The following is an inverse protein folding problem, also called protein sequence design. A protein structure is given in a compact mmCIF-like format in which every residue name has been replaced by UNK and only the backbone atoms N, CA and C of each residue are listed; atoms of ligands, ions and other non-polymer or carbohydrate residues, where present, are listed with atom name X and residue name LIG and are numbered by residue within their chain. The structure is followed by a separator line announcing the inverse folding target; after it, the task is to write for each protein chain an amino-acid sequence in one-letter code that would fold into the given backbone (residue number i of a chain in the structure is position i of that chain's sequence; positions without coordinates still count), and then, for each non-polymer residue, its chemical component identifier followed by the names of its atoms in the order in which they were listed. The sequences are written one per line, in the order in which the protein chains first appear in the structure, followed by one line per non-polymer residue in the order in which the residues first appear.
data_IF_805265755857
#
_entry.id   IF_805265755857
#
_cell.length_a   1.000
_cell.length_b   1.000
_cell.length_c   1.000
_cell.angle_alpha   90.00
_cell.angle_beta   90.00
_cell.angle_gamma   90.00
#
_symmetry.space_group_name_H-M   'P 1'
#
loop_
_entity.id
_entity.type
_entity.pdbx_description
1 polymer ?
#
# COMPACT_ATOMS: atom_id res chain seq x y z
N UNK A 1 18.24 -1.48 -16.70
CA UNK A 1 17.00 -2.17 -17.56
C UNK A 1 16.06 -0.74 -18.18
N UNK A 2 15.52 -0.72 -19.23
CA UNK A 2 15.19 0.28 -19.58
C UNK A 2 13.76 0.48 -19.44
N UNK A 3 12.85 1.89 -18.84
CA UNK A 3 11.72 2.18 -18.64
C UNK A 3 10.16 1.26 -18.93
N UNK A 4 10.68 1.34 -20.33
CA UNK A 4 9.28 0.66 -21.27
C UNK A 4 9.44 -1.19 -20.86
N UNK A 5 10.94 -1.97 -20.54
CA UNK A 5 11.16 -3.11 -20.39
C UNK A 5 10.52 -3.23 -18.89
N UNK A 6 10.89 -2.47 -18.03
CA UNK A 6 10.26 -2.94 -16.76
C UNK A 6 8.50 -3.12 -16.44
N UNK A 7 7.82 -1.66 -16.81
CA UNK A 7 6.42 -1.87 -17.53
C UNK A 7 5.89 -2.98 -18.06
N UNK A 8 6.45 -2.90 -19.48
CA UNK A 8 5.88 -4.17 -19.99
C UNK A 8 6.68 -5.80 -19.31
N UNK A 9 7.73 -6.17 -18.65
CA UNK A 9 7.95 -7.60 -18.12
C UNK A 9 7.36 -7.35 -16.43
N UNK A 10 6.54 -6.82 -16.28
CA UNK A 10 5.93 -6.72 -14.56
C UNK A 10 4.56 -8.01 -14.42
N UNK A 11 5.18 -8.67 -13.56
CA UNK A 11 4.04 -9.91 -13.55
C UNK A 11 3.54 -9.83 -11.84
N UNK A 12 2.60 -10.54 -12.05
CA UNK A 12 1.86 -10.27 -10.52
C UNK A 12 2.39 -11.71 -9.78
N UNK A 13 3.35 -11.56 -8.76
CA UNK A 13 4.27 -12.54 -8.39
C UNK A 13 3.36 -12.90 -7.30
N UNK A 14 3.18 -14.33 -6.94
CA UNK A 14 2.67 -15.32 -5.95
C UNK A 14 3.55 -15.86 -4.85
N UNK A 15 4.44 -16.17 -5.28
CA UNK A 15 5.44 -16.90 -4.24
C UNK A 15 6.37 -16.10 -4.25
N UNK A 16 6.72 -15.39 -2.74
CA UNK A 16 7.94 -14.61 -2.36
C UNK A 16 9.28 -16.13 -1.94
N UNK A 17 10.19 -15.30 -1.49
CA UNK A 17 11.68 -15.95 -0.81
C UNK A 17 11.12 -15.49 0.45
N UNK A 18 11.86 -16.27 1.40
CA UNK A 18 11.61 -16.12 3.00
C UNK A 18 12.87 -14.93 3.49
N UNK A 19 13.54 -14.47 2.09
CA UNK A 19 14.52 -12.95 2.43
C UNK A 19 13.78 -11.80 2.32
N UNK A 20 14.10 -11.28 3.80
CA UNK A 20 13.79 -9.77 4.17
C UNK A 20 14.20 -9.20 2.97
N UNK A 21 13.22 -7.53 2.76
CA UNK A 21 13.97 -6.73 1.56
C UNK A 21 14.44 -5.46 3.02
N UNK A 22 15.53 -5.56 2.58
CA UNK A 22 16.29 -3.74 2.81
C UNK A 22 15.36 -2.88 3.17
N UNK A 23 15.66 -2.14 4.37
CA UNK A 23 15.14 -0.61 5.24
C UNK A 23 15.42 0.36 3.72
N UNK A 24 15.61 0.36 3.42
CA UNK A 24 16.11 1.66 2.37
C UNK A 24 15.77 1.18 0.49
N UNK A 25 15.43 0.07 0.78
CA UNK A 25 14.58 -0.32 -1.08
C UNK A 25 13.25 -0.21 -0.56
N UNK A 26 12.79 -0.34 0.75
CA UNK A 26 11.49 -0.32 1.23
C UNK A 26 11.13 1.40 1.03
N UNK A 27 11.83 2.13 1.72
CA UNK A 27 11.88 3.63 2.04
C UNK A 27 12.11 4.06 0.22
N UNK A 28 12.87 3.90 -0.42
CA UNK A 28 13.03 3.76 -1.71
C UNK A 28 11.44 4.16 -2.84
N UNK A 29 11.01 2.69 -2.68
CA UNK A 29 9.79 2.47 -2.99
C UNK A 29 8.54 3.31 -2.46
N UNK A 30 8.48 3.03 -1.37
CA UNK A 30 6.92 4.32 -0.53
C UNK A 30 7.23 5.90 -1.54
N UNK A 31 9.07 6.46 -1.60
CA UNK A 31 8.52 7.70 -1.99
C UNK A 31 8.62 7.87 -3.17
N UNK A 32 9.02 6.14 -4.19
CA UNK A 32 8.42 6.75 -5.32
C UNK A 32 7.10 6.89 -5.87
N UNK A 33 5.94 6.03 -5.16
CA UNK A 33 5.24 5.85 -4.53
C UNK A 33 3.86 7.46 -4.22
N UNK A 34 4.96 8.21 -3.80
CA UNK A 34 4.65 9.31 -3.21
C UNK A 34 4.49 10.52 -4.21
N UNK A 35 5.02 9.91 -5.44
CA UNK A 35 5.70 10.85 -6.64
C UNK A 35 4.40 10.80 -7.81
N UNK A 36 3.41 9.80 -6.96
CA UNK A 36 1.95 9.66 -8.02
C UNK A 36 1.35 10.53 -8.15
N UNK A 37 0.70 11.35 -9.31
CA UNK A 37 -0.68 12.33 -9.21
C UNK A 37 -1.30 12.60 -8.63
N UNK A 38 -2.06 13.31 -7.98
CA UNK A 38 -3.42 13.74 -7.05
C UNK A 38 -4.49 13.92 -7.82
N UNK A 39 -5.41 14.02 -7.56
CA UNK A 39 -6.65 15.15 -7.75
C UNK A 39 -6.23 16.19 -7.12
N UNK A 40 -5.99 17.67 -7.05
CA UNK A 40 -6.17 18.74 -6.16
C UNK A 40 -4.71 18.22 -5.32
N UNK A 41 -3.88 17.69 -5.76
CA UNK A 41 -2.73 17.37 -5.01
C UNK A 41 -2.36 17.35 -3.57
N UNK A 42 -4.00 16.73 -3.49
CA UNK A 42 -4.69 15.73 -2.04
C UNK A 42 -3.73 15.26 -1.65
N UNK A 43 -3.21 14.37 -2.28
CA UNK A 43 -1.68 12.91 -1.67
C UNK A 43 -2.52 12.26 -0.54
N UNK A 44 -3.64 11.76 -1.53
CA UNK A 44 -4.44 10.92 0.03
C UNK A 44 -4.56 9.38 0.43
N UNK A 45 -2.85 8.77 -0.08
CA UNK A 45 -2.45 7.74 -0.06
C UNK A 45 -1.36 7.84 1.10
N UNK A 46 -1.97 6.45 2.02
CA UNK A 46 -1.15 6.12 3.36
C UNK A 46 -0.37 4.86 2.80
N UNK A 47 0.98 5.09 3.31
CA UNK A 47 1.46 3.38 3.38
C UNK A 47 1.86 2.75 4.13
N UNK A 48 1.35 1.55 5.08
CA UNK A 48 2.11 1.02 6.06
C UNK A 48 2.49 -0.37 5.62
N UNK A 49 4.41 -0.36 6.07
CA UNK A 49 5.05 -1.48 5.49
C UNK A 49 4.73 -2.16 7.28
N UNK A 50 4.48 -3.55 6.71
CA UNK A 50 4.45 -4.61 7.64
C UNK A 50 5.34 -5.71 7.53
N UNK A 51 6.63 -5.67 8.74
CA UNK A 51 8.14 -5.96 8.33
C UNK A 51 8.52 -6.88 9.67
N UNK A 52 7.55 -6.84 10.74
CA UNK A 52 7.46 -8.10 11.80
C UNK A 52 6.38 -9.07 12.13
N UNK A 53 6.98 -10.27 12.47
CA UNK A 53 6.23 -11.02 11.85
C UNK A 53 4.96 -11.58 12.67
N UNK A 54 4.35 -11.11 13.73
CA UNK A 54 3.46 -11.05 14.87
C UNK A 54 2.64 -9.94 13.59
N UNK A 55 2.72 -9.04 13.13
CA UNK A 55 1.94 -7.99 12.43
C UNK A 55 1.50 -8.69 11.68
N UNK A 56 2.14 -9.60 10.38
CA UNK A 56 1.74 -10.61 9.51
C UNK A 56 1.50 -11.21 9.55
N UNK A 57 1.41 -12.20 10.68
CA UNK A 57 0.80 -12.94 11.13
C UNK A 57 -0.60 -13.27 11.71
N UNK A 58 -0.90 -11.79 11.97
CA UNK A 58 -2.43 -11.20 12.73
C UNK A 58 -2.93 -11.01 11.07
N UNK A 59 -2.22 -10.48 10.22
CA UNK A 59 -2.89 -9.71 8.86
C UNK A 59 -3.33 -10.97 8.16
N UNK A 60 -2.38 -12.08 7.75
CA UNK A 60 -2.97 -13.35 7.52
C UNK A 60 -4.17 -14.10 7.97
N UNK A 61 -4.08 -13.91 9.54
CA UNK A 61 -5.39 -14.45 9.52
C UNK A 61 -6.98 -13.30 9.40
N UNK A 62 -6.55 -12.44 9.54
CA UNK A 62 -7.71 -11.77 9.02
C UNK A 62 -7.86 -11.90 7.37
N UNK A 63 -7.27 -12.16 6.51
CA UNK A 63 -7.38 -12.58 4.88
C UNK A 63 -7.78 -13.47 4.75
N UNK A 64 -7.45 -14.90 5.31
CA UNK A 64 -8.13 -16.49 5.43
C UNK A 64 -9.15 -16.20 5.79
N UNK A 65 -9.18 -15.57 7.00
CA UNK A 65 -10.90 -15.66 7.14
C UNK A 65 -11.87 -14.78 5.83
N UNK A 66 -11.49 -14.16 5.18
CA UNK A 66 -12.30 -12.94 4.70
C UNK A 66 -12.28 -14.23 2.97
N UNK A 67 -11.48 -14.91 2.96
CA UNK A 67 -11.38 -15.55 1.38
C UNK A 67 -12.16 -16.83 1.49
N UNK A 68 -11.60 -17.57 2.73
CA UNK A 68 -12.82 -18.53 3.07
C UNK A 68 -14.17 -18.00 2.39
N UNK A 69 -14.64 -17.19 3.55
CA UNK A 69 -16.47 -16.50 3.07
C UNK A 69 -17.05 -16.42 1.99
N UNK A 70 -15.80 -15.89 1.12
CA UNK A 70 -15.93 -15.65 -0.62
C UNK A 70 -15.58 -17.15 -1.33
N UNK A 71 -15.26 -18.21 -0.65
CA UNK A 71 -15.17 -19.53 -1.58
C UNK A 71 -16.08 -19.64 -2.74
N UNK A 72 -17.19 -19.85 -2.19
CA UNK A 72 -18.58 -20.66 -3.04
C UNK A 72 -18.57 -19.37 -3.71
N UNK A 73 -18.37 -18.17 -3.83
CA UNK A 73 -18.21 -17.14 -5.11
C UNK A 73 -17.49 -17.54 -6.04
N UNK A 74 -15.85 -17.49 -5.55
CA UNK A 74 -14.95 -17.91 -6.67
C UNK A 74 -15.33 -19.03 -7.14
N UNK A 75 -16.10 -20.39 -7.20
CA UNK A 75 -16.04 -21.38 -7.33
C UNK A 75 -17.44 -21.03 -8.84
N UNK A 76 -17.83 -20.74 -8.11
CA UNK A 76 -19.22 -20.34 -9.03
C UNK A 76 -18.49 -19.22 -10.20
N UNK A 77 -17.58 -18.24 -10.06
CA UNK A 77 -17.19 -17.02 -11.18
C UNK A 77 -16.14 -18.34 -12.09
N UNK A 78 -15.51 -19.01 -11.53
CA UNK A 78 -13.89 -20.13 -12.06
C UNK A 78 -14.89 -21.37 -12.25
N UNK A 79 -16.04 -21.97 -12.70
CA UNK A 79 -16.26 -23.08 -12.76
C UNK A 79 -15.60 -24.05 -13.63
N UNK A 80 -14.79 -23.74 -14.46
CA UNK A 80 -14.35 -24.11 -15.40
C UNK A 80 -12.79 -24.28 -15.06
N UNK A 81 -12.33 -23.89 -14.18
CA UNK A 81 -10.46 -23.64 -13.85
C UNK A 81 -10.80 -23.39 -12.02
N UNK A 82 -11.05 -24.79 -11.70
CA UNK A 82 -11.50 -25.31 -10.11
C UNK A 82 -9.10 -24.51 -9.65
N UNK A 83 -8.51 -24.98 -10.35
CA UNK A 83 -7.44 -24.93 -9.69
C UNK A 83 -6.91 -23.10 -9.34
N UNK A 84 -8.07 -22.17 -9.63
CA UNK A 84 -7.35 -20.64 -10.09
C UNK A 84 -7.90 -20.55 -8.36
N UNK A 85 -9.51 -21.28 -8.21
CA UNK A 85 -9.53 -20.99 -6.93
C UNK A 85 -8.59 -21.29 -5.48
N UNK A 86 -8.40 -23.02 -5.73
CA UNK A 86 -7.08 -23.58 -4.94
C UNK A 86 -6.17 -22.04 -4.54
N UNK A 87 -5.70 -22.18 -5.74
CA UNK A 87 -4.48 -21.04 -5.43
C UNK A 87 -4.43 -19.99 -4.93
N UNK A 88 -5.69 -19.14 -5.47
CA UNK A 88 -6.01 -17.91 -4.70
C UNK A 88 -6.50 -18.05 -3.15
N UNK A 89 -7.15 -19.21 -3.08
CA UNK A 89 -7.02 -19.31 -1.43
C UNK A 89 -5.61 -19.54 -0.49
N UNK A 90 -4.72 -20.35 -1.35
CA UNK A 90 -3.65 -20.30 -0.65
C UNK A 90 -3.11 -19.20 -0.62
N UNK A 91 -2.96 -18.33 -1.59
CA UNK A 91 -2.44 -17.09 -1.72
C UNK A 91 -2.93 -16.02 -0.78
N UNK A 92 -4.16 -16.06 -0.38
CA UNK A 92 -5.02 -15.12 0.62
C UNK A 92 -4.29 -15.22 1.99
N UNK A 93 -4.26 -17.01 2.61
CA UNK A 93 -3.86 -17.22 3.72
C UNK A 93 -2.43 -17.32 4.32
N UNK A 94 -1.92 -17.07 3.17
CA UNK A 94 -0.17 -17.25 3.31
C UNK A 94 0.23 -15.76 2.66
N UNK A 95 -0.31 -15.31 2.15
CA UNK A 95 0.57 -13.81 1.24
C UNK A 95 1.74 -14.40 0.08
N UNK A 96 1.91 -15.47 -0.51
CA UNK A 96 2.77 -16.29 -0.96
C UNK A 96 4.01 -16.27 0.19
N UNK A 97 3.50 -16.74 1.50
CA UNK A 97 5.23 -16.41 2.37
C UNK A 97 5.84 -15.57 2.47
N UNK A 98 5.33 -13.73 2.07
CA UNK A 98 5.95 -12.53 1.38
C UNK A 98 6.64 -12.14 3.40
N UNK A 99 7.86 -11.96 3.27
CA UNK A 99 8.22 -11.52 4.85
C UNK A 99 7.89 -9.69 5.23
N UNK A 100 7.57 -9.07 3.83
CA UNK A 100 6.81 -8.20 4.21
C UNK A 100 5.86 -7.59 3.26
N UNK A 101 4.66 -6.55 4.14
CA UNK A 101 3.57 -6.29 3.39
C UNK A 101 3.45 -5.03 3.19
N UNK A 102 3.58 -4.04 2.14
CA UNK A 102 3.04 -2.37 1.79
C UNK A 102 1.60 -2.38 1.56
N UNK A 103 0.61 -1.89 2.61
CA UNK A 103 -0.63 -1.78 2.38
C UNK A 103 -1.02 0.07 2.42
N UNK A 104 -1.42 -0.23 1.32
CA UNK A 104 -1.87 1.48 0.16
C UNK A 104 -3.31 1.49 0.90
N UNK A 105 -3.46 2.34 1.22
CA UNK A 105 -4.55 2.95 1.68
C UNK A 105 -4.92 4.33 1.64
N UNK A 106 -6.11 4.94 0.73
CA UNK A 106 -6.75 6.34 0.82
C UNK A 106 -7.83 6.81 2.16
N UNK A 107 -7.35 7.65 2.45
CA UNK A 107 -8.46 7.99 3.72
C UNK A 107 -9.64 8.92 3.15
N UNK A 108 -10.22 8.08 2.85
CA UNK A 108 -11.91 8.70 3.18
C UNK A 108 -12.31 8.47 4.50
N UNK A 109 -12.39 9.33 5.23
CA UNK A 109 -12.63 9.59 6.42
C UNK A 109 -13.77 8.85 7.35
N UNK A 110 -14.28 7.55 6.85
CA UNK A 110 -15.43 7.18 7.50
C UNK A 110 -15.12 5.25 7.92
N UNK A 111 -13.59 4.61 7.12
CA UNK A 111 -14.01 2.95 7.54
C UNK A 111 -12.63 2.40 8.75
N UNK A 112 -11.99 3.54 9.79
CA UNK A 112 -11.18 3.62 10.80
C UNK A 112 -12.09 3.05 11.80
N UNK A 113 -13.56 3.43 12.01
CA UNK A 113 -14.31 3.16 13.22
C UNK A 113 -14.08 1.27 13.25
N UNK A 114 -13.87 0.86 11.92
CA UNK A 114 -14.08 -0.56 12.47
C UNK A 114 -12.91 -1.69 12.37
N UNK A 115 -12.21 -1.31 11.70
CA UNK A 115 -10.75 -2.08 12.42
C UNK A 115 -9.65 -1.99 13.42
N UNK A 116 -9.95 -0.50 14.03
CA UNK A 116 -9.46 -0.19 15.83
C UNK A 116 -9.97 -0.10 16.52
N UNK A 117 -9.91 -1.16 17.58
CA UNK A 117 -10.82 -1.29 19.17
C UNK A 117 -10.66 0.00 19.58
N UNK A 118 -12.00 0.50 19.99
CA UNK A 118 -12.22 1.76 20.45
C UNK A 118 -11.07 3.02 21.28
N UNK A 119 -9.88 1.66 21.92
CA UNK A 119 -9.41 2.26 23.00
C UNK A 119 -8.21 2.88 22.40
N UNK A 120 -7.65 2.69 20.71
CA UNK A 120 -6.32 2.34 20.31
C UNK A 120 -7.40 4.08 19.11
N UNK A 121 -8.81 4.32 18.80
CA UNK A 121 -9.23 5.59 17.90
C UNK A 121 -9.00 7.20 18.34
N UNK A 122 -8.69 6.77 20.10
CA UNK A 122 -8.93 8.28 20.71
C UNK A 122 -6.81 8.76 20.82
N UNK A 123 -6.16 8.18 20.45
CA UNK A 123 -5.11 8.58 20.73
C UNK A 123 -4.49 9.14 19.76
N UNK A 124 -5.26 9.40 17.82
CA UNK A 124 -4.54 10.33 17.30
C UNK A 124 -4.76 11.59 17.08
N UNK A 125 -3.47 12.71 18.34
CA UNK A 125 -3.84 13.97 18.58
C UNK A 125 -4.42 14.41 16.79
N UNK A 126 -5.24 15.62 17.06
CA UNK A 126 -5.76 16.28 15.51
C UNK A 126 -4.45 17.36 15.40
N UNK A 127 -3.45 16.69 14.46
CA UNK A 127 -2.03 16.80 13.95
C UNK A 127 -2.48 17.39 12.97
N UNK A 128 -3.81 18.43 12.33
CA UNK A 128 -3.45 19.88 11.02
C UNK A 128 -2.97 20.65 12.08
N UNK A 129 -2.36 20.67 13.54
CA UNK A 129 -1.74 22.14 13.62
C UNK A 129 0.02 21.79 14.15
N UNK A 130 0.23 20.68 14.22
CA UNK A 130 1.77 20.06 15.01
C UNK A 130 2.93 20.22 13.81
N UNK A 131 2.69 20.06 12.44
CA UNK A 131 3.63 20.39 11.21
C UNK A 131 4.05 21.99 11.35
N UNK A 132 3.65 22.17 11.84
CA UNK A 132 4.24 24.01 11.47
C UNK A 132 5.60 24.49 12.25
N UNK A 133 6.06 23.55 13.58
CA UNK A 133 6.91 23.82 14.30
C UNK A 133 8.37 22.88 14.23
N UNK A 134 8.27 21.61 13.48
CA UNK A 134 9.44 21.06 13.03
C UNK A 134 9.84 20.83 12.08
N UNK A 135 11.02 22.02 12.07
CA UNK A 135 12.65 22.52 11.41
C UNK A 135 12.16 21.96 9.67
N UNK A 136 11.38 21.58 8.63
CA UNK A 136 11.80 20.71 7.44
C UNK A 136 11.32 22.26 6.33
N UNK A 137 12.07 23.24 6.78
CA UNK A 137 12.33 24.48 5.51
C UNK A 137 12.92 24.05 4.13
N UNK A 138 13.44 23.31 4.32
CA UNK A 138 14.00 22.58 3.19
C UNK A 138 13.42 21.57 2.03
N UNK A 139 11.90 21.00 2.71
CA UNK A 139 11.57 20.21 1.96
C UNK A 139 10.81 20.77 1.14
N UNK A 140 9.92 21.73 1.52
CA UNK A 140 8.81 22.52 0.89
C UNK A 140 9.09 23.66 0.13
N UNK A 141 10.67 23.65 -0.11
CA UNK A 141 11.32 24.53 -0.71
C UNK A 141 11.56 23.65 -2.14
N UNK A 142 12.22 22.58 -2.12
CA UNK A 142 12.33 21.78 -3.69
C UNK A 142 10.92 21.56 -3.89
N UNK A 143 10.12 20.88 -3.61
CA UNK A 143 8.48 21.55 -4.32
C UNK A 143 8.21 21.82 -5.05
N UNK A 144 8.44 23.03 -4.40
CA UNK A 144 7.92 24.26 -4.98
C UNK A 144 8.47 24.77 -5.97
N UNK A 145 10.00 24.24 -6.32
CA UNK A 145 10.30 24.60 -7.24
C UNK A 145 10.02 24.26 -8.33
N UNK A 146 9.76 22.77 -8.16
CA UNK A 146 9.53 22.03 -9.12
C UNK A 146 8.09 22.04 -10.30
N UNK A 147 7.39 22.78 -9.04
CA UNK A 147 5.77 23.19 -9.44
C UNK A 147 6.02 24.65 -10.19
N UNK A 148 7.14 24.98 -10.20
CA UNK A 148 6.83 26.65 -10.62
C UNK A 148 7.95 26.23 -12.03
N UNK A 149 9.13 24.98 -12.16
CA UNK A 149 9.19 25.34 -13.54
C UNK A 149 8.60 24.32 -14.61
N UNK A 150 7.53 23.47 -14.20
CA UNK A 150 6.26 22.85 -15.05
C UNK A 150 5.08 23.71 -15.38
N UNK A 151 4.45 24.84 -14.95
CA UNK A 151 3.61 25.58 -15.01
C UNK A 151 3.65 26.11 -16.59
N UNK A 152 4.65 26.51 -17.59
CA UNK A 152 4.32 26.71 -19.00
C UNK A 152 4.03 25.57 -19.97
N UNK A 153 4.84 24.87 -19.86
CA UNK A 153 4.05 23.28 -20.12
C UNK A 153 2.59 22.89 -20.45
N UNK A 154 1.56 23.11 -19.31
CA UNK A 154 0.52 22.63 -19.43
C UNK A 154 -0.53 23.43 -19.59
N UNK A 155 -0.50 24.94 -20.27
CA UNK A 155 -1.04 25.53 -20.95
C UNK A 155 -0.91 26.04 -22.42
N UNK A 156 -1.05 25.47 -23.25
CA UNK A 156 -1.07 25.10 -24.75
C UNK A 156 -1.85 23.96 -25.09
#
# INVERSE_FOLDING_TARGET
MELMEAIKGRRSVRKFKPDPIPKEDLEEIIQAGLCAPSAQNLQPWYFVALTKKEDLSYLFSELGTTAFSHRKELEARFKNNPEVVEETMEFMSAMGGSQTIILLTSFFQAALRVLLPPWKTCALPHTTRALRHAGSKQWCAQATHWAATLQPVMAS
#
